data_IF_739185398941
#
_entry.id   IF_739185398941
#
_cell.length_a   1.000
_cell.length_b   1.000
_cell.length_c   1.000
_cell.angle_alpha   90.00
_cell.angle_beta   90.00
_cell.angle_gamma   90.00
#
_symmetry.space_group_name_H-M   'P 1'
#
loop_
_entity.id
_entity.type
_entity.pdbx_description
1 polymer ?
#
# COMPACT_ATOMS: atom_id res chain seq x y z
N UNK A 1 -8.21 -6.99 -3.54
CA UNK A 1 -9.05 -8.33 -4.24
C UNK A 1 -8.54 -9.80 -3.76
N UNK A 2 -8.78 -10.68 -2.98
CA UNK A 2 -8.97 -11.70 -2.91
C UNK A 2 -9.12 -12.25 -4.13
N UNK A 3 -8.19 -13.71 -4.48
CA UNK A 3 -8.86 -14.22 -5.25
C UNK A 3 -10.20 -14.76 -6.06
N UNK A 4 -10.88 -14.76 -4.83
CA UNK A 4 -12.78 -14.76 -5.47
C UNK A 4 -13.12 -13.85 -5.82
N UNK A 5 -12.63 -11.87 -5.49
CA UNK A 5 -12.94 -11.16 -5.66
C UNK A 5 -12.48 -10.68 -6.94
N UNK A 6 -11.04 -10.98 -7.40
CA UNK A 6 -10.54 -11.23 -9.00
C UNK A 6 -11.50 -11.33 -9.80
N UNK A 7 -12.22 -12.83 -9.48
CA UNK A 7 -13.01 -13.31 -10.31
C UNK A 7 -14.17 -12.65 -10.23
N UNK A 8 -14.58 -11.75 -10.00
CA UNK A 8 -16.07 -10.99 -9.77
C UNK A 8 -15.46 -9.36 -10.46
N UNK A 9 -14.63 -9.16 -10.36
CA UNK A 9 -14.50 -7.62 -10.60
C UNK A 9 -13.98 -7.40 -11.67
N UNK A 10 -13.30 -8.48 -12.49
CA UNK A 10 -12.40 -8.38 -14.09
C UNK A 10 -13.28 -8.64 -14.87
N UNK A 11 -13.37 -8.35 -16.16
CA UNK A 11 -14.13 -9.03 -17.23
C UNK A 11 -13.62 -10.66 -17.56
N UNK A 12 -14.44 -11.01 -18.61
CA UNK A 12 -14.00 -12.38 -18.42
C UNK A 12 -12.86 -12.48 -19.39
N UNK A 13 -12.88 -11.15 -20.55
CA UNK A 13 -11.90 -11.23 -21.59
C UNK A 13 -10.38 -10.57 -20.93
N UNK A 14 -10.51 -10.00 -19.68
CA UNK A 14 -9.53 -9.48 -18.83
C UNK A 14 -9.28 -10.67 -18.16
N UNK A 15 -9.69 -11.43 -17.58
CA UNK A 15 -9.45 -12.76 -16.96
C UNK A 15 -8.28 -13.46 -17.63
N UNK A 16 -8.94 -14.11 -18.84
CA UNK A 16 -8.27 -14.58 -19.98
C UNK A 16 -6.94 -14.01 -20.37
N UNK A 17 -6.98 -12.82 -20.14
CA UNK A 17 -5.98 -12.15 -20.78
C UNK A 17 -4.43 -12.00 -19.61
N UNK A 18 -5.22 -12.21 -18.56
CA UNK A 18 -4.09 -12.20 -17.18
C UNK A 18 -4.20 -13.63 -16.84
N UNK A 19 -4.51 -14.35 -17.59
CA UNK A 19 -4.05 -16.23 -16.77
C UNK A 19 -3.28 -16.50 -16.70
N UNK A 20 -1.96 -16.13 -17.46
CA UNK A 20 -0.44 -16.72 -17.08
C UNK A 20 0.31 -15.32 -16.74
N UNK A 21 -0.70 -14.54 -16.17
CA UNK A 21 0.39 -13.67 -15.36
C UNK A 21 0.73 -13.90 -14.37
N UNK A 22 2.16 -13.56 -13.52
CA UNK A 22 1.94 -13.77 -12.10
C UNK A 22 2.34 -12.11 -11.36
N UNK A 23 1.86 -11.62 -10.91
CA UNK A 23 1.90 -10.09 -10.72
C UNK A 23 2.90 -10.13 -9.38
N UNK A 24 2.92 -11.29 -8.87
CA UNK A 24 4.15 -11.36 -7.89
C UNK A 24 5.81 -11.87 -7.88
N UNK A 25 5.73 -11.72 -9.39
CA UNK A 25 7.10 -12.66 -9.82
C UNK A 25 8.54 -11.58 -9.25
N UNK A 26 8.56 -10.33 -9.21
CA UNK A 26 8.85 -9.42 -8.78
C UNK A 26 9.35 -9.94 -7.10
N UNK A 27 8.22 -9.87 -6.47
CA UNK A 27 8.52 -10.11 -5.31
C UNK A 27 9.02 -12.02 -4.93
N UNK A 28 8.57 -11.97 -5.53
CA UNK A 28 9.30 -14.07 -5.77
C UNK A 28 11.09 -13.60 -5.84
N UNK A 29 11.77 -12.68 -7.07
CA UNK A 29 12.97 -12.66 -7.37
C UNK A 29 13.47 -12.30 -6.23
N UNK A 30 13.22 -10.90 -5.59
CA UNK A 30 13.96 -10.25 -4.83
C UNK A 30 14.16 -10.98 -3.56
N UNK A 31 13.01 -11.90 -3.11
CA UNK A 31 13.46 -13.09 -1.81
C UNK A 31 14.20 -14.18 -2.63
N UNK A 32 14.12 -14.66 -4.08
CA UNK A 32 15.40 -15.55 -3.80
C UNK A 32 16.80 -14.46 -4.34
N UNK A 33 16.97 -13.78 -5.32
CA UNK A 33 18.17 -13.05 -5.07
C UNK A 33 18.70 -12.58 -3.49
N UNK A 34 18.13 -12.64 -2.39
CA UNK A 34 18.35 -11.84 -1.06
C UNK A 34 18.96 -12.44 -0.65
N UNK A 35 18.73 -14.31 -0.91
CA UNK A 35 19.85 -15.14 -0.25
C UNK A 35 19.94 -15.45 0.95
N UNK A 36 18.45 -14.53 1.83
CA UNK A 36 17.88 -14.47 2.83
C UNK A 36 17.17 -15.83 3.55
N UNK A 37 17.73 -16.70 4.23
CA UNK A 37 16.80 -17.52 4.99
C UNK A 37 15.49 -17.74 5.75
N UNK A 38 15.87 -16.84 6.98
CA UNK A 38 15.09 -16.37 8.33
C UNK A 38 13.86 -15.32 6.77
N UNK A 39 12.45 -15.73 7.12
CA UNK A 39 11.30 -14.89 6.77
C UNK A 39 11.41 -13.52 7.24
N UNK A 40 11.43 -13.57 8.52
CA UNK A 40 11.20 -12.14 9.36
C UNK A 40 11.95 -11.43 8.51
N UNK A 41 13.68 -11.66 8.51
CA UNK A 41 14.87 -10.85 7.70
C UNK A 41 13.93 -10.77 5.91
N UNK A 42 13.74 -11.50 5.32
CA UNK A 42 12.77 -11.52 3.80
C UNK A 42 12.03 -10.53 3.68
N UNK A 43 11.37 -10.79 5.21
CA UNK A 43 9.76 -9.39 5.05
C UNK A 43 10.19 -7.93 5.35
N UNK A 44 11.74 -8.12 6.37
CA UNK A 44 12.42 -6.58 5.76
C UNK A 44 12.69 -6.15 5.00
N UNK A 45 13.50 -7.48 4.10
CA UNK A 45 14.37 -6.51 3.22
C UNK A 45 12.65 -6.35 1.84
N UNK A 46 12.05 -6.89 1.66
CA UNK A 46 10.92 -6.99 0.98
C UNK A 46 10.26 -5.27 1.13
N UNK A 47 10.28 -5.35 2.56
CA UNK A 47 10.10 -4.25 2.86
C UNK A 47 10.48 -2.83 2.57
N UNK A 48 11.59 -3.07 2.01
CA UNK A 48 12.54 -2.22 1.40
C UNK A 48 12.87 -1.77 -0.10
N UNK A 49 12.91 -2.86 -0.73
CA UNK A 49 12.26 -3.11 -2.14
C UNK A 49 11.45 -2.51 -2.38
N UNK A 50 9.95 -2.87 -1.89
CA UNK A 50 9.27 -2.50 -2.77
C UNK A 50 7.67 -1.27 -1.66
N UNK A 51 7.41 -1.60 -0.51
CA UNK A 51 6.79 -0.93 0.29
C UNK A 51 7.76 0.94 0.83
N UNK A 52 8.66 0.68 0.68
CA UNK A 52 9.70 1.77 1.22
C UNK A 52 9.80 2.67 0.26
N UNK A 53 10.02 1.99 -1.07
CA UNK A 53 10.62 2.73 -2.08
C UNK A 53 9.42 2.89 -3.12
N UNK A 54 8.35 2.46 -2.87
CA UNK A 54 7.03 2.70 -3.89
C UNK A 54 6.30 2.76 -3.46
N UNK A 55 5.85 3.05 -2.14
CA UNK A 55 4.67 3.39 -1.57
C UNK A 55 5.38 4.83 -0.66
N UNK A 56 6.03 4.49 0.41
CA UNK A 56 6.54 5.78 1.03
C UNK A 56 7.48 6.83 0.44
N UNK A 57 8.48 6.45 -0.26
CA UNK A 57 9.60 7.51 -0.48
C UNK A 57 8.96 8.51 -1.59
N UNK A 58 8.36 7.42 -2.47
CA UNK A 58 7.42 7.87 -3.87
C UNK A 58 6.64 9.37 -3.27
N UNK A 59 5.93 8.82 -2.37
CA UNK A 59 4.99 10.13 -1.83
C UNK A 59 5.60 10.73 -1.39
N UNK A 60 6.41 10.93 -0.65
CA UNK A 60 7.10 12.24 0.12
C UNK A 60 8.13 12.89 -0.82
N UNK A 61 8.71 12.17 -1.54
CA UNK A 61 9.25 12.89 -2.69
C UNK A 61 8.69 14.22 -3.49
N UNK A 62 7.35 13.16 -3.85
CA UNK A 62 6.88 13.81 -4.86
C UNK A 62 5.99 15.06 -4.39
N UNK A 63 4.90 15.36 -3.16
CA UNK A 63 4.61 15.99 -2.52
C UNK A 63 5.03 17.32 -2.22
N UNK A 64 6.86 17.23 -1.78
CA UNK A 64 7.87 18.01 -1.17
C UNK A 64 8.20 18.64 -2.31
N UNK A 65 8.59 17.98 -3.07
CA UNK A 65 9.07 18.73 -4.30
C UNK A 65 8.27 19.27 -5.64
N UNK A 66 6.78 19.57 -5.49
CA UNK A 66 5.62 20.13 -5.68
C UNK A 66 6.15 21.28 -5.03
N UNK A 67 6.18 21.51 -4.05
CA UNK A 67 6.20 22.39 -2.80
C UNK A 67 7.46 23.49 -2.90
N UNK A 68 8.15 22.93 -3.68
CA UNK A 68 10.02 22.68 -3.79
C UNK A 68 10.71 22.92 -2.24
N UNK A 69 10.59 21.99 -1.54
CA UNK A 69 11.07 21.32 -0.88
C UNK A 69 11.78 20.16 -0.76
N UNK A 70 12.98 20.16 -0.49
CA UNK A 70 14.06 18.91 0.08
C UNK A 70 13.53 17.86 1.55
N UNK A 71 12.92 17.25 1.37
CA UNK A 71 12.96 16.11 2.46
C UNK A 71 13.88 15.27 3.11
N UNK A 72 14.75 15.77 3.81
CA UNK A 72 15.42 14.87 4.59
C UNK A 72 15.48 13.11 5.02
N UNK A 73 16.02 11.91 5.18
CA UNK A 73 15.50 10.88 5.36
C UNK A 73 16.88 9.99 6.58
N UNK A 74 16.85 10.88 7.48
CA UNK A 74 18.34 10.33 7.95
C UNK A 74 18.53 8.70 8.56
N UNK A 75 16.97 7.70 8.77
CA UNK A 75 16.93 6.30 9.41
C UNK A 75 17.15 5.65 7.75
N UNK A 76 17.42 6.06 7.00
CA UNK A 76 18.08 5.79 6.01
C UNK A 76 19.33 6.08 4.83
N UNK A 77 19.96 6.48 6.09
CA UNK A 77 21.50 6.41 5.56
C UNK A 77 22.29 4.82 5.26
N UNK A 78 22.60 4.78 4.64
CA UNK A 78 23.64 3.47 3.99
C UNK A 78 24.21 2.46 5.15
N UNK A 79 25.06 3.40 5.54
CA UNK A 79 25.59 3.06 6.96
C UNK A 79 25.13 2.56 7.75
N UNK A 80 23.86 3.30 8.40
CA UNK A 80 22.88 2.93 10.10
C UNK A 80 22.33 1.51 9.06
N UNK A 81 21.76 1.88 7.65
CA UNK A 81 20.56 0.04 7.34
C UNK A 81 21.58 -0.87 7.35
N UNK A 82 22.45 -0.37 6.57
CA UNK A 82 23.58 -1.81 6.68
C UNK A 82 24.06 -2.37 8.44
N UNK A 83 24.36 -1.32 9.37
CA UNK A 83 24.71 -1.56 10.27
C UNK A 83 23.32 -2.34 11.22
N UNK A 84 22.40 -1.66 11.04
CA UNK A 84 21.06 -2.43 11.56
C UNK A 84 20.76 -3.65 11.10
N UNK A 85 21.28 -3.63 9.59
CA UNK A 85 20.44 -5.14 8.60
C UNK A 85 21.12 -6.47 8.99
N UNK A 86 22.78 -6.01 9.59
CA UNK A 86 23.86 -6.54 10.62
C UNK A 86 22.99 -7.71 11.59
N UNK A 87 22.31 -6.75 12.41
CA UNK A 87 21.29 -6.81 13.46
C UNK A 87 21.05 -8.26 13.66
N UNK A 88 20.99 -9.07 15.27
CA UNK A 88 20.40 -10.09 15.15
C UNK A 88 18.54 -9.48 15.46
N UNK A 89 17.96 -10.36 14.87
CA UNK A 89 16.17 -10.02 14.99
C UNK A 89 15.88 -9.89 15.92
N UNK A 90 16.15 -10.68 17.21
CA UNK A 90 15.80 -9.91 18.47
C UNK A 90 16.16 -8.61 18.63
N UNK A 91 16.91 -7.99 18.20
CA UNK A 91 16.87 -6.34 18.58
C UNK A 91 15.67 -5.85 17.81
N UNK A 92 15.45 -6.10 16.54
CA UNK A 92 14.63 -5.53 15.83
C UNK A 92 12.83 -6.18 16.45
N UNK A 93 12.69 -7.17 16.86
CA UNK A 93 11.47 -7.70 17.58
C UNK A 93 12.15 -8.55 18.52
N UNK A 94 11.35 -8.29 19.93
CA UNK A 94 11.25 -8.98 21.07
C UNK A 94 10.01 -9.63 21.51
N UNK A 95 9.47 -10.50 21.49
CA UNK A 95 8.09 -11.15 21.77
C UNK A 95 7.36 -10.26 21.15
N UNK A 96 6.15 -9.57 21.47
CA UNK A 96 5.28 -8.68 20.85
C UNK A 96 5.99 -6.97 20.54
N UNK A 97 7.27 -6.92 20.98
CA UNK A 97 7.43 -5.66 21.20
C UNK A 97 8.57 -4.98 19.73
N UNK A 98 8.23 -4.39 19.20
CA UNK A 98 8.12 -3.88 17.70
C UNK A 98 9.79 -2.84 18.16
N UNK A 99 10.19 -2.39 16.87
CA UNK A 99 11.42 -1.38 17.04
C UNK A 99 12.04 -1.72 18.27
N UNK A 100 12.64 -2.46 19.14
CA UNK A 100 13.07 -3.34 20.25
C UNK A 100 14.63 -2.01 20.92
N UNK A 101 15.51 -2.01 19.73
CA UNK A 101 16.42 -1.58 20.07
C UNK A 101 16.56 -0.09 20.34
N UNK A 102 15.70 0.27 19.06
CA UNK A 102 15.29 2.02 18.95
C UNK A 102 14.27 2.61 20.12
N UNK A 103 13.76 1.56 20.57
CA UNK A 103 12.89 2.07 21.92
C UNK A 103 13.96 2.06 23.21
N UNK A 104 15.22 1.25 23.03
CA UNK A 104 15.97 1.40 24.36
C UNK A 104 17.21 1.90 24.12
N UNK A 105 17.23 2.55 22.77
CA UNK A 105 18.33 3.96 22.12
C UNK A 105 17.70 5.25 23.22
N UNK A 106 16.32 5.21 23.08
CA UNK A 106 15.83 6.77 22.93
C UNK A 106 14.96 6.67 24.41
N UNK A 107 15.02 5.66 24.96
CA UNK A 107 14.38 6.04 25.96
C UNK A 107 14.58 6.89 27.24
N UNK A 108 15.96 7.57 27.50
CA UNK A 108 16.30 8.76 27.97
C UNK A 108 16.50 10.15 27.04
N UNK A 109 16.20 9.89 26.17
CA UNK A 109 15.60 11.13 25.03
C UNK A 109 14.43 12.19 24.76
N UNK A 110 13.56 10.60 24.76
CA UNK A 110 11.85 10.52 24.63
C UNK A 110 11.02 10.60 25.99
N UNK A 111 9.88 11.61 25.73
CA UNK A 111 9.32 10.79 26.92
C UNK A 111 8.30 9.31 26.76
N UNK A 112 8.36 8.60 27.94
CA UNK A 112 8.53 7.70 28.33
C UNK A 112 7.04 6.82 27.70
N UNK A 113 5.81 7.77 27.33
CA UNK A 113 4.35 7.41 26.67
C UNK A 113 5.00 7.60 24.85
N UNK A 114 5.85 8.10 24.42
CA UNK A 114 6.35 8.18 23.07
C UNK A 114 6.83 7.16 22.54
N UNK A 115 8.23 6.73 23.86
CA UNK A 115 8.93 5.68 23.56
C UNK A 115 7.83 4.15 23.67
N UNK A 116 6.92 4.47 24.47
CA UNK A 116 6.00 3.37 24.81
C UNK A 116 5.01 3.14 23.48
N UNK A 117 4.38 4.16 23.05
CA UNK A 117 3.69 4.14 22.32
C UNK A 117 3.48 3.16 21.26
N UNK A 118 2.53 2.51 20.66
CA UNK A 118 1.56 1.31 19.50
C UNK A 118 2.33 2.22 18.43
N UNK A 119 2.63 1.36 17.67
CA UNK A 119 3.20 1.63 16.16
C UNK A 119 1.44 2.28 15.00
N UNK A 120 1.95 3.12 14.48
CA UNK A 120 0.57 3.85 14.15
C UNK A 120 1.35 4.09 12.77
N UNK A 121 0.67 3.59 11.45
CA UNK A 121 0.80 3.68 9.92
C UNK A 121 0.02 5.12 9.72
N UNK A 122 0.55 5.17 8.89
CA UNK A 122 -0.05 6.60 7.60
C UNK A 122 -0.98 6.17 6.96
N UNK A 123 -2.20 5.60 7.22
CA UNK A 123 -3.61 5.18 6.90
C UNK A 123 -4.27 6.72 6.56
N UNK A 124 -4.66 7.30 5.44
CA UNK A 124 -5.67 7.94 5.48
C UNK A 124 -6.99 7.80 6.09
N UNK A 125 -7.94 8.81 5.99
CA UNK A 125 -9.52 8.32 6.48
C UNK A 125 -10.11 8.38 5.72
N UNK A 126 -10.04 7.06 4.73
CA UNK A 126 -10.14 7.33 3.41
C UNK A 126 -12.06 6.86 3.32
N UNK A 127 -12.45 5.95 4.53
CA UNK A 127 -13.77 5.71 4.31
C UNK A 127 -14.44 7.43 4.53
N UNK A 128 -14.30 7.84 5.32
CA UNK A 128 -14.55 9.00 5.96
C UNK A 128 -14.67 10.39 4.71
N UNK A 129 -13.10 10.12 3.87
CA UNK A 129 -13.88 11.30 2.67
C UNK A 129 -14.50 10.34 1.25
N UNK A 130 -14.76 9.02 1.42
CA UNK A 130 -15.25 8.62 0.42
C UNK A 130 -17.22 8.68 0.90
N UNK A 131 -17.15 9.05 1.77
CA UNK A 131 -18.62 9.14 2.30
C UNK A 131 -18.95 11.14 2.35
N UNK A 132 -17.68 12.19 1.56
CA UNK A 132 -17.87 13.32 1.87
C UNK A 132 -17.10 13.68 0.70
N UNK A 133 -15.99 14.32 0.73
CA UNK A 133 -15.32 15.10 -0.32
C UNK A 133 -15.23 14.06 -1.44
N UNK A 134 -14.96 13.46 -1.36
CA UNK A 134 -14.45 12.26 -2.81
C UNK A 134 -15.90 11.53 -2.90
N UNK A 135 -16.48 11.80 -2.60
CA UNK A 135 -18.00 10.85 -3.22
C UNK A 135 -17.96 11.31 -4.38
N UNK A 136 -18.61 12.50 -5.20
CA UNK A 136 -18.67 12.79 -6.06
C UNK A 136 -17.60 11.92 -7.53
N UNK A 137 -16.71 12.32 -7.31
CA UNK A 137 -15.28 12.40 -7.87
C UNK A 137 -15.51 9.90 -7.88
N UNK A 138 -15.79 9.69 -6.87
CA UNK A 138 -15.45 8.05 -7.02
C UNK A 138 -16.62 7.53 -7.76
N UNK A 139 -18.06 8.29 -7.70
CA UNK A 139 -19.32 7.75 -8.17
C UNK A 139 -19.16 8.52 -10.17
N UNK A 140 -18.28 9.41 -10.26
CA UNK A 140 -18.04 9.78 -11.46
C UNK A 140 -17.13 8.71 -12.16
N UNK A 141 -16.02 8.63 -12.07
CA UNK A 141 -14.69 7.64 -11.81
C UNK A 141 -15.66 5.99 -12.59
N UNK A 142 -16.17 5.87 -11.67
CA UNK A 142 -16.69 4.49 -11.05
C UNK A 142 -17.98 4.30 -11.86
N UNK A 143 -18.78 4.94 -12.74
CA UNK A 143 -19.90 4.66 -13.59
C UNK A 143 -19.87 4.14 -14.69
N UNK A 144 -21.28 3.55 -14.75
CA UNK A 144 -21.70 2.01 -15.48
C UNK A 144 -20.90 2.52 -16.86
N UNK A 145 -21.02 3.68 -17.77
CA UNK A 145 -20.53 3.89 -19.08
C UNK A 145 -19.04 4.35 -18.77
N UNK A 146 -18.13 4.84 -18.37
CA UNK A 146 -17.26 4.68 -17.70
C UNK A 146 -16.27 3.22 -17.59
N UNK A 147 -16.92 2.23 -16.63
CA UNK A 147 -16.81 1.01 -16.80
C UNK A 147 -16.73 -0.12 -18.09
N UNK A 148 -17.76 -0.03 -18.15
CA UNK A 148 -18.64 -0.21 -19.47
C UNK A 148 -17.67 -0.17 -20.81
N UNK A 149 -17.21 1.04 -20.97
CA UNK A 149 -16.42 1.78 -22.00
C UNK A 149 -14.82 1.39 -21.70
N UNK A 150 -14.35 1.05 -20.74
CA UNK A 150 -12.61 0.19 -20.48
C UNK A 150 -12.87 -0.93 -20.61
N UNK A 151 -13.98 -1.60 -20.49
CA UNK A 151 -14.47 -3.27 -20.85
C UNK A 151 -13.17 -4.56 -20.07
N UNK A 152 -12.42 -3.71 -19.15
CA UNK A 152 -11.40 -4.07 -18.22
C UNK A 152 -12.32 -4.95 -16.93
N UNK A 153 -13.55 -4.06 -16.07
CA UNK A 153 -13.81 -4.38 -15.48
C UNK A 153 -15.69 -4.56 -15.29
N UNK A 154 -15.68 -5.62 -14.74
CA UNK A 154 -17.29 -6.22 -14.41
C UNK A 154 -18.37 -4.90 -13.84
N UNK A 155 -18.94 -4.30 -13.93
CA UNK A 155 -19.62 -3.18 -13.46
C UNK A 155 -20.80 -2.94 -12.57
N UNK A 156 -21.47 -4.59 -12.61
CA UNK A 156 -22.33 -5.12 -11.65
C UNK A 156 -21.78 -5.19 -10.54
N UNK A 157 -20.85 -5.46 -10.37
CA UNK A 157 -19.65 -6.10 -9.04
C UNK A 157 -19.17 -4.73 -8.12
N UNK A 158 -18.71 -3.66 -9.36
CA UNK A 158 -18.46 -2.53 -8.71
C UNK A 158 -20.03 -1.72 -8.25
N UNK A 159 -20.65 -2.29 -9.26
CA UNK A 159 -21.99 -1.19 -8.21
C UNK A 159 -22.59 -1.67 -7.00
N UNK A 160 -22.10 -3.07 -7.01
CA UNK A 160 -22.68 -3.86 -5.28
C UNK A 160 -21.66 -3.69 -4.51
N UNK A 161 -20.64 -3.08 -4.68
CA UNK A 161 -19.19 -2.29 -3.56
C UNK A 161 -19.65 -1.25 -3.42
N UNK A 162 -20.06 -0.17 -4.54
CA UNK A 162 -20.48 0.94 -4.11
C UNK A 162 -21.52 1.18 -3.37
N UNK A 163 -23.14 0.54 -3.55
CA UNK A 163 -23.86 0.38 -2.85
C UNK A 163 -24.12 -0.03 -1.60
N UNK A 164 -23.12 -1.03 -1.03
CA UNK A 164 -22.81 -1.56 -0.06
C UNK A 164 -21.92 -0.95 0.86
N UNK A 165 -20.62 -0.12 0.38
CA UNK A 165 -20.34 1.07 1.15
C UNK A 165 -21.07 1.90 1.29
N UNK A 166 -22.11 3.02 0.68
CA UNK A 166 -22.65 3.76 0.88
C UNK A 166 -23.86 4.07 1.48
N UNK A 167 -24.90 2.71 1.68
CA UNK A 167 -25.55 1.89 2.93
C UNK A 167 -24.89 1.83 3.79
N UNK A 168 -23.31 1.75 4.04
CA UNK A 168 -22.86 1.70 5.59
C UNK A 168 -22.97 0.40 6.01
N UNK A 169 -23.40 -0.48 5.12
CA UNK A 169 -23.50 -2.18 5.19
C UNK A 169 -22.21 -2.73 5.51
N UNK A 170 -20.92 -2.59 4.52
CA UNK A 170 -19.56 -2.77 4.60
C UNK A 170 -18.50 -1.63 4.42
N UNK A 171 -17.36 -1.77 4.59
CA UNK A 171 -16.32 -1.01 4.50
C UNK A 171 -15.40 -1.38 3.35
N UNK A 172 -16.16 -1.15 2.20
CA UNK A 172 -14.98 -1.53 0.57
C UNK A 172 -14.32 -0.35 0.62
N UNK A 173 -13.64 0.44 1.19
CA UNK A 173 -12.63 1.35 1.00
C UNK A 173 -11.52 0.84 -0.09
N UNK A 174 -11.18 -0.57 0.61
CA UNK A 174 -9.90 -1.04 0.39
C UNK A 174 -9.83 -1.69 -1.41
N UNK A 175 -11.06 -1.67 -1.43
CA UNK A 175 -11.66 -2.19 -2.94
C UNK A 175 -11.69 -0.96 -3.60
N UNK A 176 -12.36 0.02 -3.28
CA UNK A 176 -12.80 0.86 -4.22
C UNK A 176 -11.97 2.01 -4.47
N UNK A 177 -10.39 2.47 -3.58
CA UNK A 177 -9.66 3.18 -3.87
C UNK A 177 -8.62 2.69 -5.07
N UNK A 178 -8.14 1.42 -5.33
CA UNK A 178 -7.42 0.89 -6.44
C UNK A 178 -8.18 1.18 -7.70
N UNK A 179 -9.24 1.23 -7.53
CA UNK A 179 -10.81 1.23 -9.12
C UNK A 179 -10.14 2.32 -9.55
N UNK A 180 -10.77 3.42 -8.36
CA UNK A 180 -10.63 5.22 -8.58
C UNK A 180 -9.19 5.19 -9.34
N UNK A 181 -7.98 4.90 -8.37
CA UNK A 181 -6.88 5.50 -8.93
C UNK A 181 -6.47 4.49 -10.63
N UNK A 182 -6.99 3.35 -10.87
CA UNK A 182 -6.68 2.68 -11.66
C UNK A 182 -7.43 3.68 -12.92
N UNK A 183 -8.79 3.41 -12.40
CA UNK A 183 -9.71 4.43 -13.70
C UNK A 183 -9.27 5.86 -14.03
N UNK A 184 -8.46 6.92 -12.94
CA UNK A 184 -7.48 8.22 -12.90
C UNK A 184 -6.28 7.97 -14.08
N UNK A 185 -5.73 6.80 -13.47
CA UNK A 185 -4.58 6.45 -14.36
C UNK A 185 -4.55 6.20 -15.93
N UNK A 186 -5.59 5.52 -16.05
CA UNK A 186 -6.05 5.08 -17.70
C UNK A 186 -6.79 6.16 -18.39
N UNK A 187 -7.81 7.02 -17.75
CA UNK A 187 -7.98 8.36 -18.42
C UNK A 187 -7.24 8.82 -18.64
N UNK A 188 -5.55 9.33 -17.85
CA UNK A 188 -4.47 10.07 -17.83
C UNK A 188 -3.77 9.86 -18.97
N UNK A 189 -3.47 8.09 -18.68
CA UNK A 189 -2.43 7.65 -20.17
C UNK A 189 -2.59 6.35 -21.41
N UNK A 190 -4.01 6.23 -21.28
CA UNK A 190 -4.74 5.28 -21.97
C UNK A 190 -5.54 5.60 -22.80
N UNK A 191 -6.12 6.74 -22.59
CA UNK A 191 -7.68 7.94 -23.56
C UNK A 191 -6.52 8.57 -24.50
#
# INVERSE_FOLDING_TARGET
>A
FLEREKQQVFSDETKNALADSNPFEDVIQYVHESKLLKDFERILYLSLKLYLQDDILVKVDRASMANSLEVRVPYLDHTFVEYVAGLPSLYKLRGFTTKYLLKKATQNVLPKEIVQRKKKGFGIPLSKWFHGELKTMLLSYLSEERITKAGIFHYPYIKSLLDEHFARKCDHRKQLWPLLVFEMWREQYLS
#
